data_IF_081652577438
#
_entry.id   IF_081652577438
#
_cell.length_a   1.000
_cell.length_b   1.000
_cell.length_c   1.000
_cell.angle_alpha   90.00
_cell.angle_beta   90.00
_cell.angle_gamma   90.00
#
_symmetry.space_group_name_H-M   'P 1'
#
loop_
_entity.id
_entity.type
_entity.pdbx_description
1 polymer ?
#
# COMPACT_ATOMS: atom_id res chain seq x y z
N UNK A 1 16.47 -1.52 2.26
CA UNK A 1 15.44 -0.44 2.48
C UNK A 1 14.54 -0.77 1.77
N UNK A 2 13.12 -1.05 2.25
CA UNK A 2 11.99 -1.05 1.34
C UNK A 2 11.63 0.05 0.27
N UNK A 3 10.70 -0.01 -0.40
CA UNK A 3 10.01 1.12 -0.55
C UNK A 3 8.69 1.93 0.53
N UNK A 4 8.02 0.83 0.45
CA UNK A 4 7.31 1.48 1.61
C UNK A 4 7.85 1.43 3.12
N UNK A 5 9.12 1.27 3.64
CA UNK A 5 9.61 1.98 4.64
C UNK A 5 10.71 3.36 4.28
N UNK A 6 10.62 3.39 2.99
CA UNK A 6 11.15 4.45 2.57
C UNK A 6 10.03 6.02 3.10
N UNK A 7 8.83 5.45 2.63
CA UNK A 7 7.25 6.06 2.59
C UNK A 7 7.24 6.29 3.89
N UNK A 8 7.40 5.29 4.78
CA UNK A 8 7.08 5.63 6.54
C UNK A 8 7.90 6.79 7.33
N UNK A 9 9.39 6.75 6.88
CA UNK A 9 10.39 7.45 7.05
C UNK A 9 10.34 8.59 6.48
N UNK A 10 9.99 9.27 5.28
CA UNK A 10 9.31 10.67 4.97
C UNK A 10 8.13 11.08 5.56
N UNK A 11 7.35 9.92 6.15
CA UNK A 11 6.52 10.64 6.75
C UNK A 11 6.75 10.67 8.03
N UNK A 12 7.49 9.95 8.82
CA UNK A 12 7.78 10.34 10.15
C UNK A 12 8.95 11.83 10.44
N UNK A 13 9.70 11.69 9.09
CA UNK A 13 10.34 13.39 9.13
C UNK A 13 9.56 14.40 9.09
N UNK A 14 8.49 14.40 8.31
CA UNK A 14 7.54 15.39 8.20
C UNK A 14 6.58 15.69 9.22
N UNK A 15 6.63 14.53 10.18
CA UNK A 15 5.81 14.45 11.52
C UNK A 15 6.66 15.38 12.34
N UNK A 16 8.07 14.88 12.44
CA UNK A 16 8.84 15.11 13.60
C UNK A 16 9.37 16.98 13.02
N UNK A 17 9.11 17.29 12.04
CA UNK A 17 9.63 18.71 11.32
C UNK A 17 8.19 19.91 11.47
N UNK A 18 7.01 19.04 11.61
CA UNK A 18 5.55 19.80 12.27
C UNK A 18 5.15 20.79 11.36
N UNK A 19 6.42 21.51 10.50
CA UNK A 19 5.76 22.43 8.87
C UNK A 19 5.78 21.99 8.01
N UNK A 20 6.17 23.21 6.98
CA UNK A 20 5.83 22.53 5.80
C UNK A 20 7.51 22.69 5.43
N UNK A 21 7.97 21.67 4.53
CA UNK A 21 9.20 21.20 4.60
C UNK A 21 9.27 21.46 3.04
N UNK A 22 10.68 21.80 2.51
CA UNK A 22 10.65 21.84 0.95
C UNK A 22 10.98 20.86 0.75
N UNK A 23 11.17 20.57 -0.54
CA UNK A 23 11.40 19.15 -1.24
C UNK A 23 13.01 18.87 -1.48
N UNK A 24 13.71 20.19 -1.34
CA UNK A 24 15.24 19.87 -1.60
C UNK A 24 15.81 19.64 0.19
N UNK A 25 15.20 20.13 1.44
CA UNK A 25 15.55 19.86 2.49
C UNK A 25 15.23 17.74 2.29
N UNK A 26 14.22 17.42 1.79
CA UNK A 26 13.96 16.23 2.07
C UNK A 26 14.84 15.23 1.23
N UNK A 27 15.36 15.58 0.02
CA UNK A 27 16.37 15.33 -0.50
C UNK A 27 17.59 15.44 0.06
N UNK A 28 17.82 16.09 0.97
CA UNK A 28 18.88 16.17 1.82
C UNK A 28 19.35 15.09 2.98
N UNK A 29 17.95 14.92 3.49
CA UNK A 29 17.80 14.47 4.64
C UNK A 29 17.88 12.52 4.35
N UNK A 30 17.80 12.30 2.80
CA UNK A 30 17.09 10.92 2.30
C UNK A 30 18.54 10.81 1.49
N UNK A 31 19.89 9.87 1.89
CA UNK A 31 20.30 9.56 0.63
C UNK A 31 20.24 8.31 -0.03
N UNK A 32 19.12 8.49 -1.12
CA UNK A 32 18.01 7.77 -2.06
C UNK A 32 18.31 8.87 -3.59
N UNK A 33 17.86 8.20 -4.39
CA UNK A 33 17.71 8.97 -5.80
C UNK A 33 16.38 9.81 -5.32
N UNK A 34 17.28 10.61 -6.41
CA UNK A 34 15.80 11.90 -5.95
C UNK A 34 14.38 11.54 -7.11
N UNK A 35 14.46 10.70 -7.70
CA UNK A 35 13.60 9.79 -8.76
C UNK A 35 12.70 8.90 -7.88
N UNK A 36 12.85 7.70 -6.73
CA UNK A 36 12.80 7.44 -6.04
C UNK A 36 12.03 8.20 -4.97
N UNK A 37 12.32 9.04 -4.19
CA UNK A 37 12.02 10.14 -3.65
C UNK A 37 10.61 10.52 -3.88
N UNK A 38 10.60 10.86 -5.42
CA UNK A 38 9.41 11.58 -5.58
C UNK A 38 8.35 10.79 -6.30
N UNK A 39 8.64 9.49 -5.88
CA UNK A 39 7.55 8.38 -6.26
C UNK A 39 7.01 8.04 -4.57
N UNK A 40 7.83 8.14 -3.62
CA UNK A 40 7.50 7.89 -2.32
C UNK A 40 6.53 9.52 -2.25
N UNK A 41 6.43 10.08 -2.79
CA UNK A 41 5.85 11.85 -2.15
C UNK A 41 4.85 11.74 -2.93
N UNK A 42 4.79 11.38 -4.42
CA UNK A 42 3.42 11.29 -5.45
C UNK A 42 2.88 10.61 -4.65
N UNK A 43 2.97 8.75 -3.73
CA UNK A 43 2.03 8.28 -3.61
C UNK A 43 1.60 8.51 -2.00
N UNK A 44 2.51 9.30 -0.95
CA UNK A 44 1.61 9.72 0.33
C UNK A 44 0.95 11.16 -0.49
N UNK A 45 0.87 11.60 -1.60
CA UNK A 45 0.29 12.94 -1.58
C UNK A 45 -1.43 12.39 -2.57
N UNK A 46 -1.28 11.42 -3.33
CA UNK A 46 -2.67 10.78 -3.38
C UNK A 46 -3.31 9.74 -2.71
N UNK A 47 -2.38 9.04 -1.96
CA UNK A 47 -3.38 8.95 -0.50
C UNK A 47 -3.99 9.85 0.31
N UNK A 48 -3.81 10.52 0.18
CA UNK A 48 -4.09 11.94 0.95
C UNK A 48 -3.52 12.08 2.43
N UNK A 49 -2.05 11.71 2.32
CA UNK A 49 -1.44 11.55 3.74
C UNK A 49 -0.51 13.10 3.80
N UNK A 50 0.02 13.52 2.79
CA UNK A 50 0.55 14.87 2.87
C UNK A 50 -0.21 15.21 1.66
N UNK A 51 0.34 16.93 1.73
CA UNK A 51 -0.56 17.71 0.82
C UNK A 51 0.81 19.03 0.37
N UNK A 52 0.94 19.57 -0.70
CA UNK A 52 1.79 20.10 -1.29
C UNK A 52 0.86 21.84 -1.21
N UNK A 53 1.80 22.45 -0.97
CA UNK A 53 2.02 24.35 -1.51
C UNK A 53 2.30 24.93 -2.07
N UNK A 54 1.54 24.37 -3.82
CA UNK A 54 1.75 25.69 -4.50
C UNK A 54 1.32 26.90 -4.65
N UNK A 55 0.65 27.11 -3.93
CA UNK A 55 -0.54 28.24 -3.84
C UNK A 55 0.15 29.87 -4.21
N UNK A 56 1.82 29.96 -3.58
CA UNK A 56 2.18 30.90 -3.86
C UNK A 56 3.39 31.08 -4.67
N UNK A 57 3.85 30.29 -5.11
CA UNK A 57 4.63 30.05 -6.11
C UNK A 57 4.55 30.44 -7.46
N UNK A 58 5.39 31.08 -8.28
CA UNK A 58 4.68 31.60 -10.00
C UNK A 58 4.83 30.45 -10.75
N UNK A 59 3.66 29.62 -11.50
CA UNK A 59 3.65 28.66 -11.83
C UNK A 59 4.89 28.59 -13.26
N UNK A 60 5.50 29.93 -12.73
CA UNK A 60 6.70 29.02 -14.06
C UNK A 60 8.34 28.71 -13.32
N UNK A 61 8.01 28.26 -11.90
CA UNK A 61 8.61 27.81 -11.09
C UNK A 61 8.74 26.52 -10.34
N UNK A 62 7.51 25.86 -10.44
CA UNK A 62 6.98 25.07 -9.95
C UNK A 62 8.11 23.69 -10.84
N UNK A 63 9.42 23.57 -10.21
CA UNK A 63 10.18 22.68 -9.98
C UNK A 63 10.11 21.78 -8.92
N UNK A 64 10.22 20.46 -8.85
CA UNK A 64 10.29 19.49 -8.06
C UNK A 64 10.99 20.00 -6.37
N UNK A 65 12.11 20.86 -6.73
CA UNK A 65 12.91 20.92 -5.55
C UNK A 65 11.79 22.39 -5.03
N UNK A 66 11.21 22.87 -5.91
CA UNK A 66 10.61 24.27 -4.75
C UNK A 66 8.83 24.01 -4.18
N UNK A 67 9.02 22.70 -4.46
CA UNK A 67 7.42 22.27 -3.97
C UNK A 67 7.57 22.20 -1.72
N UNK A 68 6.54 22.52 -1.57
CA UNK A 68 6.61 22.40 0.00
C UNK A 68 5.75 21.01 0.32
N UNK A 69 5.96 19.63 1.23
CA UNK A 69 5.04 19.31 1.61
C UNK A 69 4.41 19.55 3.16
N UNK A 70 3.44 19.07 3.75
CA UNK A 70 3.34 19.40 5.19
C UNK A 70 2.11 17.66 5.21
N UNK A 71 2.47 17.09 6.51
CA UNK A 71 1.44 16.12 6.55
C UNK A 71 -0.14 16.80 7.32
N UNK A 72 -0.91 15.50 6.71
CA UNK A 72 -2.34 16.18 7.08
C UNK A 72 -2.65 15.01 8.71
N UNK A 73 -3.81 15.27 9.18
CA UNK A 73 -4.31 14.42 10.11
C UNK A 73 -4.54 13.38 9.50
N UNK A 74 -4.76 13.18 8.73
CA UNK A 74 -5.00 11.68 7.74
C UNK A 74 -3.42 11.16 7.87
N UNK A 75 -2.44 11.49 7.06
CA UNK A 75 -0.91 11.10 7.45
C UNK A 75 -0.53 10.89 8.52
N UNK A 76 -0.81 11.61 9.62
CA UNK A 76 -0.59 11.36 11.04
C UNK A 76 -1.28 10.13 11.84
N UNK A 77 -2.62 9.86 11.30
CA UNK A 77 -3.34 8.62 11.88
C UNK A 77 -2.70 7.70 11.29
N UNK A 78 -2.38 7.85 10.13
CA UNK A 78 -2.06 6.77 9.07
C UNK A 78 -0.44 6.02 9.80
N UNK A 79 0.65 7.07 9.89
CA UNK A 79 1.89 6.85 10.68
C UNK A 79 1.26 6.17 11.95
N UNK A 80 0.51 6.60 12.90
CA UNK A 80 0.36 5.95 14.49
C UNK A 80 0.14 4.75 14.58
N UNK A 81 -0.39 4.07 13.48
CA UNK A 81 -1.19 2.93 12.87
C UNK A 81 -0.06 1.97 12.46
N UNK A 82 0.80 2.32 12.25
CA UNK A 82 2.07 1.69 11.96
C UNK A 82 2.83 1.87 10.57
N UNK A 83 2.20 2.98 9.73
CA UNK A 83 2.60 3.43 8.27
C UNK A 83 2.21 1.82 7.12
N UNK A 84 2.59 2.19 6.15
CA UNK A 84 2.97 1.51 4.74
C UNK A 84 3.29 0.00 5.13
N UNK A 85 4.42 0.10 5.82
CA UNK A 85 4.73 -1.48 6.79
C UNK A 85 3.53 -2.47 7.43
N UNK A 86 3.43 -1.62 7.99
CA UNK A 86 2.11 -2.76 8.57
C UNK A 86 0.41 -2.76 8.07
N UNK A 87 0.62 -1.99 7.03
CA UNK A 87 -0.26 -1.91 6.19
C UNK A 87 -0.34 -3.55 5.19
N UNK A 88 1.39 -3.21 4.35
CA UNK A 88 1.32 -4.24 4.17
C UNK A 88 1.47 -6.04 4.96
N UNK A 89 1.63 -5.77 6.11
CA UNK A 89 1.80 -7.12 6.24
C UNK A 89 0.19 -7.40 6.50
N UNK A 90 -0.77 -6.62 7.22
CA UNK A 90 -2.25 -6.88 7.33
C UNK A 90 -2.83 -7.40 5.74
N UNK A 91 -2.30 -6.54 4.95
CA UNK A 91 -3.18 -7.32 3.68
C UNK A 91 -2.93 -9.02 3.61
N UNK A 92 -0.78 -8.71 3.63
CA UNK A 92 -0.90 -10.03 3.99
C UNK A 92 -1.30 -11.39 4.82
N UNK A 93 -1.81 -10.84 5.56
CA UNK A 93 -2.30 -12.05 6.82
C UNK A 93 -3.85 -12.02 6.19
N UNK A 94 -4.33 -10.67 5.76
CA UNK A 94 -5.64 -11.14 5.47
C UNK A 94 -5.50 -12.22 3.82
N UNK A 95 -4.68 -12.08 2.96
CA UNK A 95 -4.55 -12.64 1.73
C UNK A 95 -4.34 -14.54 1.78
N UNK A 96 -3.21 -14.54 2.88
CA UNK A 96 -2.89 -15.85 3.73
C UNK A 96 -4.57 -16.58 4.15
N UNK A 97 -5.62 -16.07 4.77
CA UNK A 97 -6.53 -16.23 5.57
C UNK A 97 -7.55 -16.45 4.13
N UNK A 98 -8.03 -15.73 3.22
CA UNK A 98 -8.54 -15.88 2.25
C UNK A 98 -8.56 -16.72 1.21
N UNK A 99 -7.17 -17.22 0.97
CA UNK A 99 -6.62 -18.28 0.45
C UNK A 99 -6.89 -19.40 0.75
N UNK A 100 -6.89 -19.42 2.32
CA UNK A 100 -6.61 -20.48 3.36
C UNK A 100 -8.57 -21.51 2.95
N UNK A 101 -9.16 -20.19 2.92
CA UNK A 101 -10.85 -20.40 3.17
C UNK A 101 -11.45 -20.74 1.40
N UNK A 102 -10.80 -19.72 0.11
CA UNK A 102 -11.19 -20.44 -0.64
C UNK A 102 -10.51 -21.74 -1.16
N UNK A 103 -9.17 -22.35 -0.53
CA UNK A 103 -8.93 -23.85 -0.37
C UNK A 103 -9.84 -24.84 0.32
N UNK A 104 -10.39 -24.56 1.48
CA UNK A 104 -11.20 -25.41 1.88
C UNK A 104 -12.58 -25.50 1.09
N UNK A 105 -12.98 -24.37 0.82
CA UNK A 105 -14.35 -24.18 -0.68
C UNK A 105 -14.27 -25.27 -1.65
N UNK A 106 -13.04 -24.95 -2.05
CA UNK A 106 -12.10 -25.71 -3.50
C UNK A 106 -12.18 -27.43 -3.44
N UNK A 107 -11.88 -27.87 -2.61
CA UNK A 107 -11.67 -28.52 -1.82
C UNK A 107 -12.70 -29.44 -1.69
N UNK A 108 -14.09 -29.40 -0.85
CA UNK A 108 -15.56 -29.35 -0.52
C UNK A 108 -15.53 -29.24 -1.86
N UNK A 109 -15.86 -28.77 -2.95
CA UNK A 109 -16.50 -28.72 -4.23
C UNK A 109 -15.71 -29.78 -5.07
N UNK A 110 -14.39 -30.24 -4.74
CA UNK A 110 -13.67 -30.99 -5.75
C UNK A 110 -14.58 -33.11 -5.18
N UNK A 111 -14.64 -32.71 -3.76
CA UNK A 111 -15.46 -34.11 -2.72
C UNK A 111 -16.82 -34.51 -3.51
N UNK A 112 -17.28 -33.64 -3.59
CA UNK A 112 -18.70 -33.44 -3.87
C UNK A 112 -19.13 -33.98 -5.26
N UNK A 113 -18.53 -33.52 -5.91
CA UNK A 113 -18.44 -33.35 -7.60
C UNK A 113 -17.71 -35.21 -8.31
N UNK A 114 -16.73 -35.56 -6.92
CA UNK A 114 -16.52 -36.70 -7.35
C UNK A 114 -16.98 -37.59 -6.40
N UNK A 115 -17.95 -37.78 -5.83
CA UNK A 115 -19.49 -38.34 -5.13
C UNK A 115 -20.18 -38.47 -5.96
N UNK A 116 -20.75 -37.22 -6.84
CA UNK A 116 -21.63 -37.60 -7.80
C UNK A 116 -21.33 -38.07 -8.98
N UNK A 117 -20.13 -38.13 -9.69
CA UNK A 117 -19.51 -38.76 -10.28
C UNK A 117 -19.44 -40.40 -10.16
N UNK A 118 -19.25 -40.77 -9.00
CA UNK A 118 -19.59 -41.91 -8.31
C UNK A 118 -20.92 -42.60 -8.73
N UNK A 119 -21.37 -41.99 -7.61
CA UNK A 119 -23.03 -42.02 -8.23
C UNK A 119 -23.46 -42.41 -9.70
N UNK A 120 -23.66 -41.66 -10.36
CA UNK A 120 -23.79 -41.67 -11.59
C UNK A 120 -23.23 -43.03 -12.58
N UNK A 121 -21.59 -43.21 -12.47
CA UNK A 121 -21.22 -44.22 -12.78
C UNK A 121 -21.47 -45.79 -12.48
N UNK A 122 -22.12 -45.57 -10.83
CA UNK A 122 -22.67 -47.05 -10.01
C UNK A 122 -24.15 -47.24 -10.92
N UNK A 123 -24.76 -46.03 -10.81
CA UNK A 123 -25.89 -46.10 -11.65
C UNK A 123 -26.26 -46.32 -13.25
N UNK A 124 -25.00 -46.09 -13.97
CA UNK A 124 -24.52 -46.41 -15.33
C UNK A 124 -24.58 -47.75 -15.24
N UNK A 125 -23.38 -48.22 -14.22
CA UNK A 125 -23.33 -49.82 -14.82
C UNK A 125 -24.35 -50.43 -13.97
N UNK A 126 -25.41 -49.94 -13.06
CA UNK A 126 -26.11 -51.06 -12.64
C UNK A 126 -27.35 -51.05 -13.78
N UNK A 127 -27.34 -50.29 -14.96
CA UNK A 127 -28.37 -49.82 -15.80
C UNK A 127 -28.24 -51.09 -16.95
N UNK A 128 -26.74 -51.63 -17.09
CA UNK A 128 -26.11 -52.21 -18.04
C UNK A 128 -26.10 -53.93 -17.25
#
# INVERSE_FOLDING_TARGET
MTFNHLCDQVLFFLIKEGNLVITQNIVSRFSVDSKVLKLCLNRLYTDGFIQNMQGDLPSSHSAFADMGYYITGKGYAFYQDGGYTELTKRILKDRRKIDLEHFKIGWEMIISLVSLGFSFYALYVSSH
#
